data_IF_333265438211
#
_entry.id   IF_333265438211
#
_cell.length_a   1.000
_cell.length_b   1.000
_cell.length_c   1.000
_cell.angle_alpha   90.00
_cell.angle_beta   90.00
_cell.angle_gamma   90.00
#
_symmetry.space_group_name_H-M   'P 1'
#
loop_
_entity.id
_entity.type
_entity.pdbx_description
1 polymer ?
#
# COMPACT_ATOMS: atom_id res chain seq x y z
N UNK A 1 11.06 5.07 -3.26
CA UNK A 1 10.16 5.62 -4.92
C UNK A 1 9.21 6.66 -4.06
N UNK A 2 9.15 6.70 -3.11
CA UNK A 2 7.96 8.49 -2.71
C UNK A 2 9.10 9.67 -2.84
N UNK A 3 10.51 9.22 -2.38
CA UNK A 3 11.34 10.35 -2.19
C UNK A 3 12.04 10.78 -3.82
N UNK A 4 11.73 10.21 -4.57
CA UNK A 4 11.71 10.14 -6.13
C UNK A 4 10.59 10.84 -6.64
N UNK A 5 9.43 10.51 -6.78
CA UNK A 5 8.18 11.66 -7.06
C UNK A 5 8.56 13.01 -6.16
N UNK A 6 8.44 13.16 -5.10
CA UNK A 6 8.78 14.55 -4.94
C UNK A 6 9.98 15.28 -5.32
N UNK A 7 11.27 14.18 -5.87
CA UNK A 7 12.36 14.90 -6.86
C UNK A 7 11.82 15.49 -7.98
N UNK A 8 11.06 14.67 -8.43
CA UNK A 8 10.09 15.02 -10.02
C UNK A 8 9.41 15.97 -9.73
N UNK A 9 8.62 16.43 -8.65
CA UNK A 9 7.81 17.20 -8.79
C UNK A 9 8.58 18.86 -8.73
N UNK A 10 9.38 18.82 -8.12
CA UNK A 10 10.48 19.92 -7.73
C UNK A 10 11.35 20.00 -9.00
N UNK A 11 11.76 19.26 -9.74
CA UNK A 11 12.49 19.68 -10.88
C UNK A 11 11.69 19.91 -11.97
N UNK A 12 10.59 18.70 -12.41
CA UNK A 12 9.34 19.90 -13.28
C UNK A 12 9.21 20.78 -12.47
N UNK A 13 8.93 21.24 -11.75
CA UNK A 13 8.48 23.01 -11.31
C UNK A 13 9.97 23.81 -11.64
N UNK A 14 11.23 23.42 -11.48
CA UNK A 14 12.13 24.52 -12.09
C UNK A 14 12.37 24.42 -13.25
N UNK A 15 12.19 22.99 -13.89
CA UNK A 15 12.32 23.15 -15.65
C UNK A 15 11.19 24.32 -15.88
N UNK A 16 9.60 24.20 -15.42
CA UNK A 16 8.61 25.07 -16.19
C UNK A 16 9.37 26.15 -16.08
N UNK A 17 9.57 26.94 -14.45
CA UNK A 17 10.53 27.93 -14.20
C UNK A 17 11.51 28.84 -15.12
N UNK A 18 12.62 27.77 -15.67
CA UNK A 18 13.28 28.50 -16.63
C UNK A 18 12.80 28.16 -18.17
N UNK A 19 12.33 27.62 -18.39
CA UNK A 19 11.45 27.77 -20.00
C UNK A 19 10.30 28.82 -20.15
N UNK A 20 9.66 28.82 -18.63
CA UNK A 20 9.02 29.80 -18.81
C UNK A 20 9.62 31.28 -19.02
N UNK A 21 10.76 31.94 -18.30
CA UNK A 21 11.57 32.71 -18.52
C UNK A 21 12.00 32.70 -20.01
N UNK A 22 12.72 31.80 -20.37
CA UNK A 22 12.94 31.87 -21.48
C UNK A 22 12.45 31.99 -22.75
N UNK A 23 11.49 31.78 -22.44
CA UNK A 23 10.64 31.77 -23.73
C UNK A 23 10.12 33.56 -24.20
N UNK A 24 10.29 34.31 -23.31
CA UNK A 24 10.11 35.35 -23.62
C UNK A 24 8.81 36.21 -23.68
N UNK A 25 7.80 35.44 -23.70
CA UNK A 25 6.14 35.27 -23.64
C UNK A 25 5.77 35.13 -22.68
N UNK A 26 4.57 36.37 -21.86
CA UNK A 26 4.50 36.68 -21.13
C UNK A 26 2.80 35.52 -20.78
N UNK A 27 2.07 35.50 -22.14
CA UNK A 27 1.12 34.12 -21.68
C UNK A 27 2.15 32.76 -22.18
N UNK A 28 2.98 32.49 -22.61
CA UNK A 28 3.69 31.10 -22.28
C UNK A 28 4.28 31.13 -21.15
N UNK A 29 4.83 32.10 -20.33
CA UNK A 29 5.35 31.78 -18.47
C UNK A 29 3.90 31.58 -17.96
N UNK A 30 2.76 31.96 -17.87
CA UNK A 30 1.97 31.34 -17.26
C UNK A 30 0.72 30.15 -17.29
N UNK A 31 1.32 29.87 -19.44
CA UNK A 31 0.71 28.26 -19.29
C UNK A 31 1.92 27.61 -18.78
N UNK A 32 3.49 27.67 -18.69
CA UNK A 32 4.21 26.72 -18.13
C UNK A 32 3.91 26.61 -16.93
N UNK A 33 4.06 28.08 -15.91
CA UNK A 33 3.90 28.17 -14.65
C UNK A 33 2.83 27.07 -13.87
N UNK A 34 1.61 27.34 -14.76
CA UNK A 34 0.20 26.55 -13.99
C UNK A 34 0.30 25.43 -14.32
N UNK A 35 0.87 25.22 -15.78
CA UNK A 35 0.52 23.51 -15.98
C UNK A 35 1.70 22.43 -15.13
N UNK A 36 2.65 23.48 -14.43
CA UNK A 36 4.17 23.49 -14.01
C UNK A 36 3.53 22.83 -11.97
N UNK A 37 2.90 23.38 -11.74
CA UNK A 37 2.33 23.60 -10.54
C UNK A 37 1.23 22.64 -10.77
N UNK A 38 0.39 22.73 -11.34
CA UNK A 38 -0.87 21.26 -11.52
C UNK A 38 -0.02 19.86 -11.79
N UNK A 39 1.16 19.77 -11.98
CA UNK A 39 1.45 18.30 -12.62
C UNK A 39 2.08 18.25 -11.38
N UNK A 40 3.19 19.12 -10.80
CA UNK A 40 3.29 18.94 -9.32
C UNK A 40 2.63 18.30 -8.34
N UNK A 41 1.51 19.04 -8.04
CA UNK A 41 0.42 18.79 -6.96
C UNK A 41 -0.38 17.24 -7.50
N UNK A 42 0.06 17.23 -8.71
CA UNK A 42 -0.73 15.53 -8.89
C UNK A 42 0.30 14.22 -8.59
N UNK A 43 1.79 14.79 -8.57
CA UNK A 43 2.74 13.96 -8.51
C UNK A 43 2.69 13.75 -6.55
N UNK A 44 2.31 15.07 -5.95
CA UNK A 44 2.66 15.16 -4.55
C UNK A 44 1.34 14.23 -4.02
N UNK A 45 0.03 14.47 -4.67
CA UNK A 45 -1.18 13.85 -4.45
C UNK A 45 -0.62 12.20 -4.53
N UNK A 46 -0.38 12.08 -5.78
CA UNK A 46 0.36 10.30 -5.86
C UNK A 46 0.91 9.73 -4.94
N UNK A 47 1.97 10.43 -4.55
CA UNK A 47 2.78 9.96 -3.51
C UNK A 47 2.19 10.04 -2.00
N UNK A 48 1.49 10.92 -1.52
CA UNK A 48 0.53 10.61 -0.68
C UNK A 48 -0.19 9.64 -0.58
N UNK A 49 -1.04 8.84 -1.75
CA UNK A 49 -1.83 7.40 -1.56
C UNK A 49 -1.30 7.02 -1.85
N UNK A 50 0.13 6.40 -1.99
CA UNK A 50 1.01 5.39 -2.29
C UNK A 50 1.74 4.71 -0.81
N UNK A 51 1.98 6.46 -0.21
CA UNK A 51 1.99 6.06 1.93
C UNK A 51 1.07 5.84 2.28
N UNK A 52 -0.29 5.96 1.59
CA UNK A 52 -1.23 5.39 2.78
C UNK A 52 -1.70 4.08 2.25
N UNK A 53 -1.40 3.44 1.26
CA UNK A 53 -1.26 2.23 0.72
C UNK A 53 0.11 1.10 1.45
N UNK A 54 0.91 1.61 1.70
CA UNK A 54 2.43 1.02 2.54
C UNK A 54 1.97 0.82 3.98
N UNK A 55 1.23 1.83 4.30
CA UNK A 55 1.13 1.22 5.52
C UNK A 55 -0.41 0.06 6.13
N UNK A 56 -1.63 0.58 4.83
CA UNK A 56 -2.37 -0.53 5.20
C UNK A 56 -2.04 -1.50 5.11
N UNK A 57 -1.11 -2.21 4.00
CA UNK A 57 -0.32 -3.66 3.91
C UNK A 57 0.54 -3.82 4.87
N UNK A 58 1.03 -3.08 5.85
CA UNK A 58 2.17 -3.55 7.08
C UNK A 58 0.57 -3.67 7.94
N UNK A 59 -0.26 -3.22 7.99
CA UNK A 59 -1.52 -3.77 9.10
C UNK A 59 -1.93 -5.17 8.75
N UNK A 60 -2.35 -5.12 7.40
CA UNK A 60 -3.13 -6.32 6.70
C UNK A 60 -2.33 -7.43 7.26
N UNK A 61 -0.92 -6.93 7.07
CA UNK A 61 0.20 -8.37 7.60
C UNK A 61 0.57 -8.49 8.98
N UNK A 62 0.18 -7.75 9.69
CA UNK A 62 0.37 -7.88 11.02
C UNK A 62 -1.08 -8.40 11.58
N UNK A 63 -2.22 -8.27 11.32
CA UNK A 63 -3.53 -8.84 11.33
C UNK A 63 -3.65 -10.51 10.78
N UNK A 64 -3.04 -10.75 9.85
CA UNK A 64 -2.86 -12.26 9.02
C UNK A 64 -1.93 -12.96 10.23
N UNK A 65 -0.56 -12.59 10.17
CA UNK A 65 0.17 -13.13 11.51
C UNK A 65 -0.47 -13.50 12.37
N UNK A 66 -0.96 -12.64 13.01
CA UNK A 66 -1.78 -12.94 14.84
C UNK A 66 -3.10 -13.54 14.41
N UNK A 67 -3.84 -13.63 13.34
CA UNK A 67 -5.33 -14.54 12.88
C UNK A 67 -4.33 -15.99 12.96
N UNK A 68 -3.44 -15.89 11.66
CA UNK A 68 -3.12 -17.86 12.11
C UNK A 68 -2.04 -18.44 12.59
N UNK A 69 -1.53 -17.56 13.72
CA UNK A 69 -1.06 -17.92 15.37
C UNK A 69 -2.28 -18.42 16.16
N UNK A 70 -3.21 -17.07 16.19
CA UNK A 70 -4.61 -17.74 17.10
C UNK A 70 -5.22 -18.90 16.74
N UNK A 71 -5.38 -19.50 14.67
CA UNK A 71 -5.60 -20.48 14.60
C UNK A 71 -4.85 -21.53 14.59
N UNK A 72 -3.37 -20.99 15.00
CA UNK A 72 -2.34 -22.85 14.96
C UNK A 72 -2.63 -23.08 16.79
N UNK A 73 -2.82 -21.63 17.33
CA UNK A 73 -3.27 -22.15 19.08
C UNK A 73 -4.62 -22.82 19.51
N UNK A 74 -5.75 -22.45 18.33
CA UNK A 74 -6.70 -23.49 18.86
C UNK A 74 -7.13 -24.30 17.62
N UNK A 75 -5.73 -25.04 17.17
CA UNK A 75 -6.02 -26.29 16.35
C UNK A 75 -5.67 -27.66 17.33
N UNK A 76 -6.73 -28.75 17.37
CA UNK A 76 -6.39 -29.83 17.96
C UNK A 76 -6.21 -31.05 16.89
N UNK A 77 -5.37 -31.47 17.63
CA UNK A 77 -4.71 -32.90 16.50
C UNK A 77 -5.36 -33.94 17.07
N UNK A 78 -5.92 -35.15 16.08
CA UNK A 78 -7.17 -36.24 15.58
C UNK A 78 -5.94 -37.40 15.97
N UNK A 79 -6.49 -38.11 17.83
CA UNK A 79 -5.38 -39.03 17.66
C UNK A 79 -5.50 -40.08 16.27
N UNK A 80 -7.02 -40.25 15.56
CA UNK A 80 -6.71 -41.07 15.02
C UNK A 80 -6.27 -41.36 13.81
N UNK A 81 -6.38 -39.82 13.24
CA UNK A 81 -6.15 -39.48 11.78
C UNK A 81 -4.83 -38.31 11.57
N UNK A 82 -4.12 -38.14 13.27
CA UNK A 82 -3.47 -36.68 12.88
C UNK A 82 -3.41 -35.48 12.23
N UNK A 83 -4.73 -35.20 12.37
CA UNK A 83 -5.20 -34.26 11.12
C UNK A 83 -5.55 -32.72 11.99
N UNK A 84 -4.78 -31.51 11.84
CA UNK A 84 -5.23 -30.35 12.65
C UNK A 84 -6.58 -29.58 12.55
N UNK A 85 -7.26 -29.62 13.42
CA UNK A 85 -8.86 -29.02 13.18
C UNK A 85 -9.01 -28.47 14.68
N UNK A 86 -10.03 -27.38 14.09
CA UNK A 86 -10.58 -26.36 14.87
C UNK A 86 -11.85 -27.23 15.97
N UNK A 87 -10.54 -26.94 17.52
CA UNK A 87 -11.04 -27.31 18.74
C UNK A 87 -12.69 -27.02 19.22
N UNK A 88 -12.91 -26.65 18.97
CA UNK A 88 -14.67 -26.06 18.63
C UNK A 88 -15.40 -27.08 17.87
N UNK A 89 -14.67 -28.08 17.16
CA UNK A 89 -15.38 -29.51 16.23
C UNK A 89 -15.42 -30.23 17.54
N UNK A 90 -16.76 -30.84 17.81
CA UNK A 90 -17.36 -32.04 18.88
C UNK A 90 -16.87 -33.34 17.89
N UNK A 91 -16.31 -33.20 17.00
CA UNK A 91 -15.81 -34.44 16.34
C UNK A 91 -15.03 -33.98 15.11
N UNK A 92 -13.76 -34.83 14.36
CA UNK A 92 -13.20 -34.37 13.48
C UNK A 92 -13.76 -34.91 11.87
N UNK A 93 -13.85 -33.83 11.51
CA UNK A 93 -14.53 -33.75 10.07
C UNK A 93 -13.64 -34.61 9.01
N UNK A 94 -12.75 -35.05 9.28
CA UNK A 94 -12.04 -35.62 8.26
C UNK A 94 -12.61 -38.25 8.68
N UNK A 95 -12.23 -38.33 9.97
CA UNK A 95 -11.87 -39.25 10.24
C UNK A 95 -14.10 -39.78 10.97
N UNK A 96 -14.38 -39.24 11.13
CA UNK A 96 -15.65 -38.44 12.00
C UNK A 96 -15.71 -38.97 13.82
N UNK A 97 -14.20 -39.37 13.94
CA UNK A 97 -13.92 -39.45 15.39
C UNK A 97 -14.68 -38.58 16.19
N UNK A 98 -15.18 -38.90 17.26
CA UNK A 98 -15.50 -37.88 18.23
C UNK A 98 -14.78 -37.78 19.63
N UNK A 99 -14.44 -36.94 19.96
CA UNK A 99 -13.25 -35.95 20.79
C UNK A 99 -14.25 -36.23 22.55
#
# INVERSE_FOLDING_TARGET
MIAVLYGFAVLVSLLGFIFGIFSGSLLLFFGFFLGGIIIATLFVALARVLERQELMIQILETWLMEKNRNNKETQKICPHCQSAHDEKLKSCPICGFRY
#
